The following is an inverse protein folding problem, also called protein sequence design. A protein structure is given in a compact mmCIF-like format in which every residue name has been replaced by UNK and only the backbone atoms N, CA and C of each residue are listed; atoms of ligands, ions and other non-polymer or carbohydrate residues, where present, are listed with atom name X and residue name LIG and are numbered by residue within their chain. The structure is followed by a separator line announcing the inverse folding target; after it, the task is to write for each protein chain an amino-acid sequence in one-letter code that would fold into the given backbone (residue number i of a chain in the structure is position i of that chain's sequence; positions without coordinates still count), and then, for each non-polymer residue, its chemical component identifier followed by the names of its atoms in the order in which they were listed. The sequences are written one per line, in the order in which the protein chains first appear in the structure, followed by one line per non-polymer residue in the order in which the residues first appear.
data_IF_096170608936
#
_entry.id   IF_096170608936
#
_cell.length_a   1.000
_cell.length_b   1.000
_cell.length_c   1.000
_cell.angle_alpha   90.00
_cell.angle_beta   90.00
_cell.angle_gamma   90.00
#
_symmetry.space_group_name_H-M   'P 1'
#
loop_
_entity.id
_entity.type
_entity.pdbx_description
1 polymer ?
#
# COMPACT_ATOMS: atom_id res chain seq x y z
N UNK A 1 -40.13 -11.97 27.66
CA UNK A 1 -39.39 -12.09 27.90
C UNK A 1 -39.11 -11.87 27.85
N UNK A 2 -39.01 -11.42 27.83
CA UNK A 2 -38.25 -11.65 27.19
C UNK A 2 -37.44 -11.87 27.13
N UNK A 3 -37.53 -11.61 27.02
CA UNK A 3 -36.52 -11.31 26.56
C UNK A 3 -36.26 -11.79 26.43
N UNK A 4 -35.97 -11.07 26.22
CA UNK A 4 -35.58 -11.29 25.42
C UNK A 4 -34.58 -11.03 24.74
N UNK A 5 -34.45 -10.71 24.69
CA UNK A 5 -34.52 -10.77 24.60
C UNK A 5 -33.47 -10.47 24.28
N UNK A 6 -33.59 -10.43 23.85
CA UNK A 6 -33.01 -10.36 23.98
C UNK A 6 -32.17 -10.13 23.36
N UNK A 7 -32.42 -9.70 23.18
CA UNK A 7 -31.48 -9.88 22.75
C UNK A 7 -30.88 -9.72 21.90
N UNK A 8 -31.25 -9.53 22.11
CA UNK A 8 -29.78 -9.83 21.82
C UNK A 8 -29.58 -9.93 20.74
N UNK A 9 -29.39 -9.70 20.75
CA UNK A 9 -28.65 -9.64 19.88
C UNK A 9 -27.67 -9.59 19.91
N UNK A 10 -27.80 -9.25 19.46
CA UNK A 10 -27.01 -9.72 19.22
C UNK A 10 -26.60 -9.75 19.28
N UNK A 11 -26.83 -9.24 18.74
CA UNK A 11 -26.23 -9.40 18.99
C UNK A 11 -25.58 -9.09 17.89
N UNK A 12 -25.37 -9.00 17.98
CA UNK A 12 -24.85 -9.23 17.99
C UNK A 12 -24.91 -8.78 16.97
N UNK A 13 -24.20 -8.80 16.86
CA UNK A 13 -23.98 -8.29 16.52
C UNK A 13 -23.00 -8.46 15.57
N UNK A 14 -23.15 -8.40 15.90
CA UNK A 14 -22.19 -8.39 15.44
C UNK A 14 -21.93 -8.26 14.74
N UNK A 15 -21.79 -7.76 14.48
CA UNK A 15 -21.15 -7.85 14.21
C UNK A 15 -20.46 -7.86 13.97
N UNK A 16 -20.10 -7.54 13.63
CA UNK A 16 -19.56 -7.58 13.32
C UNK A 16 -19.07 -7.30 12.44
N UNK A 17 -19.17 -7.29 12.33
CA UNK A 17 -18.31 -7.05 11.87
C UNK A 17 -18.33 -7.15 11.27
N UNK A 18 -18.17 -6.50 11.04
CA UNK A 18 -17.46 -6.98 10.93
C UNK A 18 -17.55 -6.97 10.02
N UNK A 19 -17.18 -6.53 9.86
CA UNK A 19 -17.11 -6.28 9.30
C UNK A 19 -16.65 -5.96 8.69
N UNK A 20 -16.33 -5.58 8.69
CA UNK A 20 -16.07 -5.46 8.38
C UNK A 20 -15.22 -5.09 7.44
N UNK A 21 -14.95 -5.50 6.49
CA UNK A 21 -14.33 -4.74 5.28
C UNK A 21 -14.33 -4.25 4.13
N UNK A 22 -15.73 -3.63 4.33
CA UNK A 22 -15.60 -2.30 3.49
C UNK A 22 -14.93 -0.97 4.28
N UNK A 23 -14.84 -0.86 5.42
CA UNK A 23 -14.01 -0.10 6.12
C UNK A 23 -12.61 -0.02 5.44
N UNK A 24 -12.37 -1.67 5.27
CA UNK A 24 -10.78 -1.97 4.98
C UNK A 24 -10.48 -0.98 3.25
N UNK A 25 -11.72 -1.12 2.64
CA UNK A 25 -11.60 -0.66 1.41
C UNK A 25 -11.55 0.96 1.20
N UNK A 26 -11.70 1.62 2.47
CA UNK A 26 -11.86 3.04 2.17
C UNK A 26 -10.20 3.09 3.40
N UNK A 27 -9.59 2.49 3.56
CA UNK A 27 -8.22 3.27 4.40
C UNK A 27 -7.87 3.38 3.30
N UNK A 28 -6.69 4.63 3.06
CA UNK A 28 -5.54 4.55 2.67
C UNK A 28 -4.38 4.87 3.51
N UNK A 29 -3.06 5.04 2.75
CA UNK A 29 -1.57 5.31 3.43
C UNK A 29 -1.41 6.75 2.78
N UNK A 30 -0.96 7.67 3.93
CA UNK A 30 -0.94 8.60 2.58
C UNK A 30 0.54 8.70 3.42
N UNK A 31 2.10 9.36 2.35
CA UNK A 31 3.28 9.16 2.80
C UNK A 31 3.77 10.17 2.16
N UNK A 32 4.14 11.29 2.27
CA UNK A 32 4.83 12.25 2.05
C UNK A 32 6.09 11.94 1.40
N UNK A 33 6.77 12.26 0.23
CA UNK A 33 7.87 12.02 -0.48
C UNK A 33 8.23 12.51 -1.20
N UNK A 34 9.35 13.25 -2.12
CA UNK A 34 9.30 13.85 -2.87
C UNK A 34 8.67 15.36 -3.37
N UNK A 35 8.36 15.69 -2.20
CA UNK A 35 7.55 17.22 -2.26
C UNK A 35 6.43 16.98 -2.55
N UNK A 36 5.56 16.00 -2.07
CA UNK A 36 4.36 15.72 -2.40
C UNK A 36 3.67 14.70 -1.44
N UNK A 37 2.80 14.56 -1.51
CA UNK A 37 1.25 13.39 -0.81
C UNK A 37 1.12 12.23 -1.59
N UNK A 38 1.68 10.90 -1.12
CA UNK A 38 0.80 10.15 -2.16
C UNK A 38 0.26 9.29 -1.52
N UNK A 39 -1.34 8.75 -2.06
CA UNK A 39 -1.95 8.55 -1.22
C UNK A 39 -2.26 6.85 -1.81
N UNK A 40 -2.19 5.59 -1.15
CA UNK A 40 -1.70 4.76 -1.48
C UNK A 40 -2.71 3.88 -0.59
N UNK A 41 -4.05 2.98 -2.02
CA UNK A 41 -5.12 2.11 -0.88
C UNK A 41 -4.69 0.72 -0.41
N UNK A 42 -4.74 0.94 1.19
CA UNK A 42 -4.19 -0.33 1.85
C UNK A 42 -4.29 -1.73 1.10
N UNK A 43 -5.16 -1.48 0.73
CA UNK A 43 -5.76 -3.10 0.11
C UNK A 43 -4.54 -4.02 -1.11
N UNK A 44 -3.61 -1.98 -1.74
CA UNK A 44 -2.49 -3.17 -2.18
C UNK A 44 -1.94 -3.43 -1.34
N UNK A 45 -1.63 -3.50 0.12
CA UNK A 45 -0.70 -3.92 0.34
C UNK A 45 -0.78 -5.35 1.13
N UNK A 46 -2.32 -5.54 0.57
CA UNK A 46 -3.32 -7.40 1.06
C UNK A 46 -3.13 -8.13 0.33
N UNK A 47 -1.71 -8.47 -0.15
CA UNK A 47 -2.03 -8.81 -1.95
C UNK A 47 -0.87 -9.82 -1.39
N UNK A 48 -1.02 -11.18 -2.09
CA UNK A 48 -0.33 -12.14 -2.05
C UNK A 48 0.61 -11.67 -2.90
N UNK A 49 0.39 -11.36 -4.27
CA UNK A 49 1.77 -11.32 -5.31
C UNK A 49 2.65 -10.30 -4.27
N UNK A 50 2.13 -9.08 -4.12
CA UNK A 50 3.17 -8.12 -3.30
C UNK A 50 3.82 -8.72 -2.12
N UNK A 51 3.34 -9.73 -1.66
CA UNK A 51 3.71 -10.20 -0.33
C UNK A 51 4.76 -11.38 -0.52
N UNK A 52 5.02 -11.78 -1.85
CA UNK A 52 6.29 -12.69 -2.45
C UNK A 52 7.13 -11.94 -3.07
N UNK A 53 7.04 -10.69 -3.72
CA UNK A 53 7.76 -9.94 -3.82
C UNK A 53 8.45 -8.87 -3.02
N UNK A 54 7.65 -9.07 -1.43
CA UNK A 54 8.95 -8.12 -0.68
C UNK A 54 9.60 -9.08 0.10
N UNK A 55 9.45 -10.87 -0.02
CA UNK A 55 10.12 -11.39 0.39
C UNK A 55 11.33 -11.46 -0.33
N UNK A 56 11.17 -11.32 -1.75
CA UNK A 56 12.42 -11.63 -2.36
C UNK A 56 13.56 -10.31 -2.61
N UNK A 57 12.51 -9.56 -1.65
CA UNK A 57 13.24 -8.00 -1.97
C UNK A 57 14.05 -7.99 -0.81
N UNK A 58 13.57 -8.85 0.56
CA UNK A 58 14.24 -9.10 2.09
C UNK A 58 15.54 -10.00 1.32
N UNK A 59 15.19 -10.97 0.61
CA UNK A 59 16.48 -11.43 0.08
C UNK A 59 17.13 -11.34 -0.55
N UNK A 60 17.23 -9.58 -0.96
CA UNK A 60 18.28 -8.83 -1.92
C UNK A 60 18.18 -8.82 -3.05
N UNK A 61 16.95 -8.99 -3.45
CA UNK A 61 16.67 -9.25 -5.05
C UNK A 61 15.61 -7.73 -5.66
N UNK A 62 16.77 -7.06 -6.13
CA UNK A 62 16.64 -5.62 -6.20
C UNK A 62 15.90 -5.45 -7.63
N UNK A 63 15.48 -6.30 -8.35
CA UNK A 63 15.19 -6.58 -9.41
C UNK A 63 13.28 -6.38 -9.55
N UNK A 64 12.77 -6.69 -8.45
CA UNK A 64 11.62 -6.62 -7.98
C UNK A 64 10.65 -5.46 -7.70
N UNK A 65 12.22 -4.34 -7.34
CA UNK A 65 11.53 -2.84 -6.75
C UNK A 65 10.75 -2.04 -8.14
N UNK A 66 10.99 -2.30 -9.75
CA UNK A 66 9.47 -1.49 -10.16
C UNK A 66 8.04 -1.98 -10.35
N UNK A 67 8.55 -3.80 -10.16
CA UNK A 67 7.05 -4.30 -10.20
C UNK A 67 5.91 -4.08 -8.23
N UNK A 68 7.18 -3.93 -7.43
CA UNK A 68 6.43 -3.46 -6.39
C UNK A 68 6.01 -2.31 -6.53
N UNK A 69 6.72 -0.96 -6.86
CA UNK A 69 6.36 0.43 -7.21
C UNK A 69 5.40 0.64 -7.95
N UNK A 70 4.91 -0.57 -8.77
CA UNK A 70 3.46 -0.45 -9.92
C UNK A 70 2.92 -0.69 -9.05
N UNK A 71 2.95 -2.01 -8.25
CA UNK A 71 1.90 -2.44 -7.25
C UNK A 71 1.52 -1.28 -6.18
N UNK A 72 2.14 -0.97 -5.76
CA UNK A 72 1.97 0.41 -4.53
C UNK A 72 1.24 1.60 -5.45
N UNK A 73 1.93 2.22 -6.40
CA UNK A 73 1.41 3.44 -6.99
C UNK A 73 0.72 3.12 -8.00
N UNK A 74 0.36 2.31 -8.75
CA UNK A 74 -0.35 2.20 -9.98
C UNK A 74 -0.33 2.89 -11.04
N UNK A 75 -0.83 3.99 -11.54
CA UNK A 75 -0.78 4.98 -12.36
C UNK A 75 0.16 6.70 -11.82
N UNK A 76 -0.02 6.13 -10.67
CA UNK A 76 1.31 6.90 -9.94
C UNK A 76 3.07 6.98 -10.23
N UNK A 77 3.09 5.23 -10.48
CA UNK A 77 4.16 5.28 -10.47
C UNK A 77 4.94 6.24 -11.71
N UNK A 78 4.45 5.82 -13.04
CA UNK A 78 4.59 6.94 -13.80
C UNK A 78 5.22 7.95 -13.43
N UNK A 79 4.51 8.85 -12.52
CA UNK A 79 4.73 10.28 -12.06
C UNK A 79 6.06 10.06 -11.19
N UNK A 80 6.04 9.22 -9.99
CA UNK A 80 7.14 8.97 -9.51
C UNK A 80 8.31 8.92 -10.20
N UNK A 81 8.57 8.24 -11.58
CA UNK A 81 9.40 8.28 -12.40
C UNK A 81 10.27 9.00 -13.12
N UNK A 82 8.90 10.41 -13.24
CA UNK A 82 9.08 11.59 -13.79
C UNK A 82 9.95 12.08 -12.41
N UNK A 83 9.15 12.16 -11.43
CA UNK A 83 10.09 13.08 -10.45
C UNK A 83 11.40 12.63 -10.04
N UNK A 84 12.20 11.29 -10.27
CA UNK A 84 13.20 10.59 -10.21
C UNK A 84 13.97 10.84 -11.55
N UNK A 85 13.66 11.16 -12.04
CA UNK A 85 14.32 11.34 -13.72
C UNK A 85 15.52 12.11 -13.46
N UNK A 86 16.75 12.14 -14.01
CA UNK A 86 18.12 13.02 -14.25
C UNK A 86 17.72 13.70 -15.51
N UNK A 87 17.31 15.00 -15.23
CA UNK A 87 17.09 15.70 -16.58
C UNK A 87 18.43 15.60 -17.46
N UNK A 88 19.81 15.67 -17.19
CA UNK A 88 20.55 15.68 -18.03
C UNK A 88 20.75 14.19 -18.68
N UNK A 89 20.43 13.06 -18.19
CA UNK A 89 20.64 11.50 -19.02
C UNK A 89 19.74 11.13 -19.47
N UNK A 90 18.15 11.78 -18.79
CA UNK A 90 16.95 10.71 -19.11
C UNK A 90 16.22 9.64 -17.90
N UNK A 91 17.49 9.48 -17.52
CA UNK A 91 17.31 8.11 -16.79
C UNK A 91 16.76 8.34 -15.11
N UNK A 92 15.92 7.18 -14.38
CA UNK A 92 16.17 7.16 -13.18
C UNK A 92 17.06 5.77 -12.50
N UNK A 93 17.52 6.54 -11.63
CA UNK A 93 18.69 5.67 -11.08
C UNK A 93 17.30 4.58 -10.38
N UNK A 94 18.17 3.46 -10.78
CA UNK A 94 17.48 2.38 -9.94
C UNK A 94 17.57 2.53 -7.87
N UNK A 95 18.99 3.34 -7.77
CA UNK A 95 19.07 3.20 -6.45
C UNK A 95 18.41 4.35 -5.69
N UNK A 96 17.47 5.31 -6.39
CA UNK A 96 16.84 6.04 -6.18
C UNK A 96 15.32 6.00 -6.13
N UNK A 97 14.97 4.99 -6.84
CA UNK A 97 13.81 4.55 -7.26
C UNK A 97 13.63 3.01 -5.76
N UNK A 98 14.88 2.64 -5.44
CA UNK A 98 14.79 1.70 -4.48
C UNK A 98 14.40 2.49 -2.91
N UNK A 99 15.14 3.55 -2.77
CA UNK A 99 14.93 4.30 -1.84
C UNK A 99 13.65 4.89 -1.39
N UNK A 100 12.59 5.69 -2.84
CA UNK A 100 11.88 6.04 -2.82
C UNK A 100 10.79 5.08 -1.97
N UNK A 101 10.38 4.00 -2.55
CA UNK A 101 9.96 2.67 -2.63
C UNK A 101 9.72 2.49 -1.20
N UNK A 102 10.95 2.42 -0.62
CA UNK A 102 10.95 2.06 0.46
C UNK A 102 10.45 3.10 1.43
N UNK A 103 10.97 4.29 1.22
CA UNK A 103 10.19 5.26 2.35
C UNK A 103 8.85 5.33 1.97
N UNK A 104 8.05 4.88 0.97
CA UNK A 104 6.50 4.74 0.96
C UNK A 104 6.42 3.22 1.77
N UNK A 105 7.14 2.27 1.94
CA UNK A 105 6.84 1.19 2.80
C UNK A 105 7.04 1.44 4.00
N UNK A 106 7.95 2.30 4.41
CA UNK A 106 8.13 2.79 5.33
C UNK A 106 7.00 3.90 6.34
N UNK A 107 6.24 4.09 5.60
CA UNK A 107 5.01 5.21 5.79
C UNK A 107 5.45 6.56 5.83
N UNK A 108 6.70 6.91 5.36
CA UNK A 108 7.50 8.18 5.20
C UNK A 108 8.20 8.49 5.73
#
# INVERSE_FOLDING_TARGET
MSRNRRRPRPAGAPAPQDHKPRKDASEVLRVDALGRTWVIPAERLDDDEFMELMGRLQDGDPFVVPRIGRMLLGDDYETARGLLRNPDTGRVKASDMLEFVGTILQGG
#
